data_IF_767296143146
#
_entry.id   IF_767296143146
#
_cell.length_a   1.000
_cell.length_b   1.000
_cell.length_c   1.000
_cell.angle_alpha   90.00
_cell.angle_beta   90.00
_cell.angle_gamma   90.00
#
_symmetry.space_group_name_H-M   'P 1'
#
loop_
_entity.id
_entity.type
_entity.pdbx_description
1 polymer ?
#
# COMPACT_ATOMS: atom_id res chain seq x y z
N UNK A 1 -18.74 32.69 14.32
CA UNK A 1 -17.77 31.88 15.35
C UNK A 1 -18.48 30.10 15.53
N UNK A 2 -20.06 30.22 15.66
CA UNK A 2 -20.04 28.65 15.68
C UNK A 2 -19.75 27.40 14.88
N UNK A 3 -20.11 28.35 13.59
CA UNK A 3 -19.47 27.05 12.20
C UNK A 3 -18.69 26.86 12.06
N UNK A 4 -16.99 27.71 12.52
CA UNK A 4 -15.86 27.44 12.63
C UNK A 4 -15.10 26.62 13.42
N UNK A 5 -16.00 26.75 14.82
CA UNK A 5 -15.60 25.87 15.67
C UNK A 5 -16.11 24.31 15.41
N UNK A 6 -17.31 24.21 14.95
CA UNK A 6 -18.00 22.70 14.06
C UNK A 6 -17.11 22.70 13.27
N UNK A 7 -16.70 23.11 12.20
CA UNK A 7 -16.21 22.79 11.17
C UNK A 7 -14.48 22.61 11.41
N UNK A 8 -14.05 23.07 12.66
CA UNK A 8 -12.43 22.52 13.27
C UNK A 8 -12.77 21.25 13.73
N UNK A 9 -14.17 20.76 14.62
CA UNK A 9 -14.41 19.37 14.93
C UNK A 9 -14.31 18.62 13.92
N UNK A 10 -15.05 18.63 12.91
CA UNK A 10 -14.96 17.99 11.70
C UNK A 10 -13.99 17.45 11.78
N UNK A 11 -13.29 18.78 11.13
CA UNK A 11 -11.84 18.24 10.52
C UNK A 11 -11.40 17.34 11.87
N UNK A 12 -10.86 17.46 12.81
CA UNK A 12 -10.17 16.69 13.36
C UNK A 12 -10.66 15.19 13.29
N UNK A 13 -11.64 15.26 13.75
CA UNK A 13 -12.13 13.54 13.72
C UNK A 13 -12.61 13.35 12.15
N UNK A 14 -12.50 13.87 11.29
CA UNK A 14 -12.15 13.02 10.09
C UNK A 14 -10.69 12.88 9.53
N UNK A 15 -9.81 13.93 10.26
CA UNK A 15 -8.27 13.77 10.24
C UNK A 15 -8.05 12.44 11.44
N UNK A 16 -8.26 11.94 12.02
CA UNK A 16 -8.23 10.90 13.45
C UNK A 16 -8.59 9.65 12.38
N UNK A 17 -9.97 9.66 11.48
CA UNK A 17 -10.03 8.32 11.05
C UNK A 17 -9.07 7.91 9.53
N UNK A 18 -9.00 9.43 9.10
CA UNK A 18 -7.76 9.04 8.06
C UNK A 18 -6.79 8.71 8.22
N UNK A 19 -6.04 9.36 9.84
CA UNK A 19 -4.43 8.59 10.01
C UNK A 19 -4.67 7.15 10.38
N UNK A 20 -5.82 7.10 11.17
CA UNK A 20 -5.82 5.69 11.85
C UNK A 20 -5.42 4.30 10.71
N UNK A 21 -6.59 5.13 9.48
CA UNK A 21 -6.67 4.23 8.18
C UNK A 21 -5.39 3.89 7.39
N UNK A 22 -4.50 5.07 7.39
CA UNK A 22 -3.11 4.88 7.00
C UNK A 22 -2.44 4.36 7.60
N UNK A 23 -2.29 4.06 8.78
CA UNK A 23 -1.42 3.35 9.42
C UNK A 23 -2.21 1.84 9.86
N UNK A 24 -3.30 1.61 9.89
CA UNK A 24 -3.90 0.11 9.81
C UNK A 24 -3.29 -0.30 7.92
N UNK A 25 -3.89 0.44 7.53
CA UNK A 25 -3.45 0.06 6.02
C UNK A 25 -1.39 -0.21 5.52
N UNK A 26 -1.40 0.35 6.31
CA UNK A 26 0.73 0.26 6.36
C UNK A 26 0.95 -1.02 6.56
N UNK A 27 0.45 -1.11 8.00
CA UNK A 27 0.55 -2.34 8.88
C UNK A 27 0.21 -3.73 8.06
N UNK A 28 -0.94 -3.70 7.80
CA UNK A 28 -2.03 -4.62 6.83
C UNK A 28 -1.10 -5.36 5.69
N UNK A 29 -0.47 -4.24 4.79
CA UNK A 29 0.31 -4.35 3.69
C UNK A 29 1.31 -5.03 4.14
N UNK A 30 1.82 -5.25 5.31
CA UNK A 30 3.13 -6.03 5.91
C UNK A 30 4.26 -5.83 5.25
N UNK A 31 4.31 -4.72 4.75
CA UNK A 31 5.60 -3.99 3.91
C UNK A 31 6.90 -3.39 5.33
N UNK A 32 6.35 -2.99 5.85
CA UNK A 32 7.41 -3.22 7.34
C UNK A 32 7.95 -4.02 7.90
N UNK A 33 7.19 -5.54 8.08
CA UNK A 33 7.72 -6.27 8.97
C UNK A 33 8.57 -7.28 7.90
N UNK A 34 8.05 -7.21 6.83
CA UNK A 34 8.92 -7.55 5.43
C UNK A 34 10.12 -6.91 5.03
N UNK A 35 10.19 -5.82 5.30
CA UNK A 35 11.69 -5.20 4.89
C UNK A 35 12.26 -5.72 5.97
N UNK A 36 11.77 -5.72 7.21
CA UNK A 36 12.44 -5.91 8.64
C UNK A 36 12.88 -7.91 8.49
N UNK A 37 12.68 -8.12 7.99
CA UNK A 37 12.73 -9.58 7.87
C UNK A 37 13.73 -9.99 6.80
N UNK A 38 13.96 -9.46 5.73
CA UNK A 38 14.61 -9.64 4.67
C UNK A 38 16.11 -8.80 5.07
N UNK A 39 16.20 -7.41 5.83
CA UNK A 39 17.57 -6.89 6.18
C UNK A 39 17.78 -7.54 7.78
N UNK A 40 17.46 -8.50 8.10
CA UNK A 40 17.12 -9.19 9.60
C UNK A 40 17.37 -8.55 10.99
N UNK A 41 16.48 -7.16 10.86
CA UNK A 41 16.71 -6.33 11.79
C UNK A 41 15.18 -6.50 12.34
N UNK A 42 14.97 -6.70 12.78
CA UNK A 42 13.35 -7.09 13.83
C UNK A 42 13.34 -6.52 14.76
N UNK A 43 14.49 -6.22 15.50
CA UNK A 43 14.49 -4.87 16.47
C UNK A 43 14.51 -3.49 16.26
N UNK A 44 14.30 -3.04 15.34
CA UNK A 44 14.23 -1.99 14.65
C UNK A 44 12.81 -1.57 13.88
N UNK A 45 11.76 -2.32 14.00
CA UNK A 45 10.29 -1.81 13.41
C UNK A 45 9.74 -0.67 13.60
N UNK A 46 9.98 -0.18 14.92
CA UNK A 46 9.64 1.32 15.22
C UNK A 46 10.71 2.27 14.47
N UNK A 47 12.00 1.94 13.83
CA UNK A 47 11.82 3.21 12.94
C UNK A 47 11.72 3.06 12.05
N UNK A 48 11.34 1.88 10.88
CA UNK A 48 10.60 2.07 9.83
C UNK A 48 8.89 2.62 9.87
N UNK A 49 8.49 2.45 11.25
CA UNK A 49 7.28 3.18 11.19
C UNK A 49 7.42 4.41 11.62
N UNK A 50 8.13 4.75 12.48
CA UNK A 50 8.33 6.64 12.47
C UNK A 50 8.61 6.75 10.60
N UNK A 51 9.96 6.69 10.42
CA UNK A 51 9.74 6.82 9.00
C UNK A 51 8.70 6.69 8.17
N UNK A 52 7.67 6.05 8.31
CA UNK A 52 6.24 5.68 7.48
C UNK A 52 5.54 7.00 7.62
N UNK A 53 5.36 7.40 8.99
CA UNK A 53 4.54 8.41 10.07
C UNK A 53 5.37 9.75 9.32
N UNK A 54 6.27 9.92 9.30
CA UNK A 54 7.08 11.04 8.80
C UNK A 54 7.07 11.68 7.46
N UNK A 55 7.24 10.59 6.91
CA UNK A 55 6.49 10.07 5.03
C UNK A 55 5.30 10.82 4.84
N UNK A 56 4.60 9.82 5.63
CA UNK A 56 3.05 10.61 5.68
C UNK A 56 2.82 12.19 5.85
N UNK A 57 3.50 12.43 7.13
CA UNK A 57 3.31 13.51 7.67
C UNK A 57 3.97 14.63 6.71
N UNK A 58 4.53 14.55 6.20
CA UNK A 58 5.82 15.36 4.99
C UNK A 58 4.76 15.54 3.79
N UNK A 59 4.16 14.10 3.32
CA UNK A 59 3.45 14.20 2.20
C UNK A 59 1.99 15.11 2.17
N UNK A 60 1.59 15.32 3.56
CA UNK A 60 -0.03 16.05 3.68
C UNK A 60 0.57 17.30 4.04
N UNK A 61 1.77 17.90 4.53
CA UNK A 61 2.57 19.29 3.94
C UNK A 61 2.53 19.33 2.79
N UNK A 62 3.22 18.51 1.66
CA UNK A 62 3.36 19.12 0.61
C UNK A 62 1.95 18.74 -0.43
N UNK A 63 1.02 18.08 0.03
CA UNK A 63 -0.63 18.59 -0.47
C UNK A 63 -1.22 19.26 0.06
N UNK A 64 -1.03 19.67 1.10
CA UNK A 64 -1.78 21.47 1.61
C UNK A 64 -1.77 21.90 1.26
N UNK A 65 0.04 22.26 1.36
CA UNK A 65 0.72 23.66 0.61
C UNK A 65 0.63 23.99 -0.52
N UNK A 66 0.03 22.71 -1.73
CA UNK A 66 -0.11 23.20 -3.27
C UNK A 66 1.24 24.23 -3.69
N UNK A 67 1.87 24.11 -2.98
CA UNK A 67 3.40 24.95 -3.14
C UNK A 67 4.11 24.91 -4.68
N UNK A 68 3.65 25.25 -5.75
CA UNK A 68 4.29 25.58 -6.47
C UNK A 68 6.15 25.28 -6.50
N UNK A 69 6.52 24.27 -5.54
CA UNK A 69 8.01 23.82 -5.54
C UNK A 69 8.61 23.88 -6.68
N UNK A 70 9.60 24.79 -7.16
CA UNK A 70 10.30 24.90 -8.43
C UNK A 70 11.07 23.31 -7.93
N UNK A 71 10.59 22.76 -7.48
CA UNK A 71 11.82 21.36 -7.75
C UNK A 71 12.12 20.84 -9.00
N UNK A 72 11.61 21.11 -9.68
CA UNK A 72 12.33 20.76 -11.35
C UNK A 72 11.92 19.49 -11.85
N UNK A 73 12.77 19.34 -12.32
CA UNK A 73 13.35 17.89 -13.17
C UNK A 73 13.73 16.87 -11.96
N UNK A 74 14.73 16.97 -11.51
CA UNK A 74 15.18 16.59 -10.65
C UNK A 74 14.43 16.01 -9.71
N UNK A 75 13.71 16.69 -8.58
CA UNK A 75 12.44 16.34 -7.60
C UNK A 75 11.31 15.35 -8.65
N UNK A 76 11.42 15.51 -9.67
CA UNK A 76 10.34 14.75 -10.48
C UNK A 76 10.94 13.41 -10.48
N UNK A 77 12.21 13.41 -10.60
CA UNK A 77 12.96 12.13 -11.02
C UNK A 77 12.95 11.45 -9.54
N UNK A 78 13.62 12.31 -8.82
CA UNK A 78 13.66 11.25 -7.67
C UNK A 78 12.15 10.91 -6.57
N UNK A 79 11.30 11.79 -6.37
CA UNK A 79 9.82 11.12 -6.51
C UNK A 79 9.10 9.95 -7.27
N UNK A 80 9.58 10.12 -8.46
CA UNK A 80 9.49 9.11 -9.10
C UNK A 80 10.23 7.72 -8.83
N UNK A 81 11.15 7.57 -8.61
CA UNK A 81 12.50 6.53 -8.02
C UNK A 81 11.53 6.02 -6.93
N UNK A 82 11.52 6.97 -5.66
CA UNK A 82 10.64 6.99 -4.54
C UNK A 82 9.15 6.02 -4.90
N UNK A 83 8.58 6.66 -5.48
CA UNK A 83 7.05 5.80 -5.74
C UNK A 83 7.21 4.86 -6.71
N UNK A 84 8.24 4.20 -7.59
CA UNK A 84 8.06 3.06 -8.04
C UNK A 84 8.50 2.00 -7.10
N UNK A 85 9.88 2.42 -6.42
CA UNK A 85 10.37 1.49 -4.91
C UNK A 85 8.88 1.05 -4.18
N UNK A 86 8.20 1.92 -4.24
CA UNK A 86 7.23 1.76 -2.62
C UNK A 86 5.75 0.92 -3.62
N UNK A 87 5.64 1.53 -5.09
CA UNK A 87 4.68 0.69 -5.58
C UNK A 87 5.30 -0.43 -6.16
N UNK A 88 6.45 -0.95 -6.53
CA UNK A 88 6.98 -2.13 -6.38
C UNK A 88 6.97 -3.18 -5.16
N UNK A 89 7.39 -2.90 -4.02
CA UNK A 89 7.25 -3.62 -2.83
C UNK A 89 5.54 -4.08 -2.40
N UNK A 90 4.91 -2.59 -2.69
CA UNK A 90 3.42 -2.57 -2.57
C UNK A 90 2.78 -4.16 -3.61
N UNK A 91 2.90 -4.13 -4.70
CA UNK A 91 2.49 -4.93 -5.36
C UNK A 91 3.28 -6.86 -5.44
N UNK A 92 4.49 -6.68 -4.66
CA UNK A 92 4.71 -7.78 -4.30
C UNK A 92 4.44 -8.13 -3.13
N UNK A 93 3.79 -7.34 -1.73
CA UNK A 93 3.59 -8.14 -0.56
C UNK A 93 2.03 -8.16 -0.87
N UNK A 94 1.24 -7.50 -1.96
CA UNK A 94 -0.47 -8.21 -2.24
C UNK A 94 0.21 -9.60 -3.16
N UNK A 95 0.85 -10.07 -3.59
CA UNK A 95 0.95 -11.18 -4.38
C UNK A 95 1.38 -12.33 -3.19
N UNK A 96 2.07 -11.77 -2.03
CA UNK A 96 2.58 -12.55 -0.78
C UNK A 96 0.99 -13.05 0.38
N UNK A 97 0.37 -12.02 0.28
CA UNK A 97 -0.86 -12.04 0.90
C UNK A 97 -1.78 -12.86 0.34
N UNK A 98 -1.77 -12.70 -0.88
CA UNK A 98 -2.53 -13.63 -1.89
C UNK A 98 -2.09 -15.59 -1.74
N UNK A 99 -0.76 -15.50 -1.93
CA UNK A 99 -0.39 -16.89 -1.88
C UNK A 99 -0.39 -17.50 -0.63
N UNK A 100 -0.61 -16.95 0.36
CA UNK A 100 -0.67 -16.99 1.78
C UNK A 100 -2.38 -17.59 1.61
N UNK A 101 -3.24 -16.84 1.52
CA UNK A 101 -4.26 -17.11 0.87
C UNK A 101 -5.18 -18.35 0.39
N UNK A 102 -4.24 -18.82 -0.65
CA UNK A 102 -4.53 -19.96 -1.34
C UNK A 102 -4.28 -21.05 -0.38
N UNK A 103 -2.57 -20.91 0.41
CA UNK A 103 -2.50 -21.50 1.40
C UNK A 103 -3.32 -22.25 2.16
N UNK A 104 -3.52 -20.89 2.55
CA UNK A 104 -5.02 -21.72 4.11
C UNK A 104 -6.02 -22.20 3.62
N UNK A 105 -6.28 -21.53 2.45
CA UNK A 105 -7.59 -22.33 2.09
C UNK A 105 -7.46 -24.01 1.72
N UNK A 106 -6.27 -24.43 1.56
CA UNK A 106 -5.47 -25.98 1.23
C UNK A 106 -5.59 -26.40 2.71
N UNK A 107 -5.36 -25.95 3.30
CA UNK A 107 -4.85 -26.33 4.70
C UNK A 107 -6.24 -26.48 5.76
N UNK A 108 -7.28 -25.91 5.64
CA UNK A 108 -8.52 -25.57 6.14
C UNK A 108 -9.56 -26.79 5.89
N UNK A 109 -8.73 -27.99 4.69
CA UNK A 109 -9.12 -29.24 4.72
C UNK A 109 -10.58 -29.05 4.23
N UNK A 110 -10.88 -27.98 3.51
CA UNK A 110 -12.16 -27.82 2.39
C UNK A 110 -11.96 -29.43 1.04
N UNK A 111 -11.91 -30.43 1.22
CA UNK A 111 -11.55 -31.72 0.34
C UNK A 111 -12.15 -31.62 -1.04
N UNK A 112 -13.98 -31.30 -0.95
CA UNK A 112 -14.30 -30.54 -1.80
C UNK A 112 -14.54 -29.40 -2.37
N UNK A 113 -13.83 -29.07 -3.13
CA UNK A 113 -13.26 -27.30 -3.74
C UNK A 113 -11.98 -27.15 -3.89
N UNK A 114 -11.05 -27.45 -3.49
CA UNK A 114 -9.97 -27.21 -3.66
C UNK A 114 -9.46 -27.07 -5.30
N UNK A 115 -9.92 -28.10 -6.17
CA UNK A 115 -9.91 -27.80 -7.29
C UNK A 115 -10.18 -26.88 -8.05
N UNK A 116 -11.46 -26.19 -7.58
CA UNK A 116 -11.94 -24.85 -8.41
C UNK A 116 -11.40 -24.12 -7.70
N UNK A 117 -11.28 -23.35 -6.40
CA UNK A 117 -11.06 -22.74 -5.99
C UNK A 117 -9.07 -22.35 -7.02
N UNK A 118 -8.03 -23.82 -7.33
CA UNK A 118 -7.20 -23.80 -7.74
C UNK A 118 -7.41 -23.34 -9.37
N UNK A 119 -8.36 -23.75 -10.06
CA UNK A 119 -8.95 -23.49 -11.47
C UNK A 119 -9.75 -21.74 -11.45
N UNK A 120 -9.77 -21.59 -10.41
CA UNK A 120 -10.49 -19.72 -10.33
C UNK A 120 -9.82 -18.93 -10.38
N UNK A 121 -8.70 -19.48 -9.77
CA UNK A 121 -7.41 -18.97 -9.02
C UNK A 121 -6.21 -18.34 -10.66
N UNK A 122 -6.16 -19.81 -11.48
CA UNK A 122 -5.57 -19.82 -12.35
C UNK A 122 -6.23 -18.68 -13.45
N UNK A 123 -7.55 -19.30 -13.34
CA UNK A 123 -8.46 -18.25 -14.83
C UNK A 123 -7.99 -16.57 -14.43
N UNK A 124 -7.81 -16.17 -12.89
CA UNK A 124 -7.81 -14.95 -12.69
C UNK A 124 -6.57 -14.29 -13.11
N UNK A 125 -5.64 -15.46 -13.02
CA UNK A 125 -4.29 -14.83 -13.18
C UNK A 125 -3.96 -14.63 -14.93
N UNK A 126 -4.74 -15.75 -15.29
CA UNK A 126 -4.96 -16.02 -17.03
C UNK A 126 -5.40 -14.68 -17.50
N UNK A 127 -6.32 -14.50 -16.61
CA UNK A 127 -7.27 -13.09 -17.40
C UNK A 127 -6.75 -12.07 -17.29
N UNK A 128 -6.16 -11.59 -15.95
CA UNK A 128 -5.21 -10.57 -15.82
C UNK A 128 -4.16 -10.53 -16.82
N UNK A 129 -3.45 -11.34 -17.10
CA UNK A 129 -2.06 -11.05 -17.53
C UNK A 129 -3.10 -11.13 -18.92
N UNK A 130 -3.68 -11.79 -19.65
CA UNK A 130 -4.01 -11.13 -20.96
C UNK A 130 -5.12 -10.12 -21.07
N UNK A 131 -5.33 -9.31 -20.18
CA UNK A 131 -6.09 -8.05 -20.13
C UNK A 131 -4.90 -6.84 -19.93
N UNK A 132 -3.85 -7.37 -19.04
CA UNK A 132 -2.43 -6.58 -18.92
C UNK A 132 -2.02 -6.49 -20.52
N UNK A 133 -1.89 -7.76 -21.55
CA UNK A 133 -0.83 -7.18 -22.52
C UNK A 133 -2.50 -7.07 -23.87
N UNK A 134 -3.83 -6.64 -23.65
CA UNK A 134 -4.49 -6.08 -24.12
C UNK A 134 -4.66 -4.96 -24.40
N UNK A 135 -4.14 -4.26 -22.65
CA UNK A 135 -4.37 -3.03 -22.44
C UNK A 135 -2.52 -2.21 -22.79
N UNK A 136 -1.54 -3.12 -22.90
CA UNK A 136 0.15 -2.85 -22.88
C UNK A 136 0.12 -2.27 -24.06
N UNK A 137 -0.57 -3.25 -25.00
CA UNK A 137 -0.19 -2.82 -26.19
C UNK A 137 -0.51 -1.81 -27.36
N UNK A 138 -1.62 -0.98 -26.71
CA UNK A 138 -2.35 0.51 -27.58
C UNK A 138 -1.88 0.93 -26.94
N UNK A 139 -0.56 1.47 -26.41
CA UNK A 139 0.15 2.97 -25.78
C UNK A 139 1.40 3.28 -26.71
#
# INVERSE_FOLDING_TARGET
>A
MGMQIFLGFLGVCIGMVIASGVVAFIITLGIVPRYAGITRTARQVRLYENCSMLGAFLGNIFFLYQGSFPLGIPGLLVFGVFSGIFLGSWIIALGEVVNIFSIMLRRTGITKGIGWIIIAMALGKTLGSLLYFEKGWWM
#
